data_IF_855893346520
#
_entry.id   IF_855893346520
#
_cell.length_a   1.000
_cell.length_b   1.000
_cell.length_c   1.000
_cell.angle_alpha   90.00
_cell.angle_beta   90.00
_cell.angle_gamma   90.00
#
_symmetry.space_group_name_H-M   'P 1'
#
loop_
_entity.id
_entity.type
_entity.pdbx_description
1 polymer ?
#
# COMPACT_ATOMS: atom_id res chain seq x y z
N UNK A 1 -22.60 -31.95 19.13
CA UNK A 1 -22.64 -31.79 17.70
C UNK A 1 -22.91 -30.37 17.04
N UNK A 2 -21.57 -30.48 16.31
CA UNK A 2 -21.17 -29.11 15.76
C UNK A 2 -21.78 -28.90 14.35
N UNK A 3 -22.71 -27.96 14.37
CA UNK A 3 -23.38 -28.02 13.49
C UNK A 3 -22.42 -26.71 12.41
N UNK A 4 -21.72 -27.39 11.62
CA UNK A 4 -20.97 -26.66 10.34
C UNK A 4 -21.78 -26.11 9.63
N UNK A 5 -21.08 -24.84 9.63
CA UNK A 5 -22.37 -23.50 8.84
C UNK A 5 -22.89 -24.16 7.56
N UNK A 6 -24.31 -23.79 7.27
CA UNK A 6 -24.96 -24.23 6.23
C UNK A 6 -23.94 -23.89 4.45
N UNK A 7 -23.18 -22.99 4.51
CA UNK A 7 -22.31 -22.55 3.69
C UNK A 7 -20.77 -23.64 3.18
N UNK A 8 -20.54 -24.58 4.36
CA UNK A 8 -19.39 -24.91 4.56
C UNK A 8 -19.20 -26.25 3.39
N UNK A 9 -20.22 -26.57 2.91
CA UNK A 9 -19.75 -27.70 1.96
C UNK A 9 -19.80 -27.14 0.48
N UNK A 10 -20.32 -25.87 0.68
CA UNK A 10 -20.08 -24.65 -0.79
C UNK A 10 -18.60 -24.67 -0.83
N UNK A 11 -18.18 -23.89 0.26
CA UNK A 11 -17.09 -23.17 0.41
C UNK A 11 -15.74 -24.17 0.39
N UNK A 12 -15.70 -25.40 1.10
CA UNK A 12 -15.24 -26.45 0.54
C UNK A 12 -14.61 -26.95 -0.70
N UNK A 13 -16.44 -27.10 -1.21
CA UNK A 13 -15.49 -27.49 -2.88
C UNK A 13 -15.67 -26.81 -4.21
N UNK A 14 -16.01 -25.74 -3.63
CA UNK A 14 -15.88 -24.38 -5.04
C UNK A 14 -14.39 -24.59 -5.46
N UNK A 15 -13.14 -24.55 -4.44
CA UNK A 15 -11.90 -24.30 -5.07
C UNK A 15 -11.47 -25.98 -6.02
N UNK A 16 -12.72 -26.67 -6.29
CA UNK A 16 -12.42 -28.19 -7.12
C UNK A 16 -12.81 -27.44 -8.88
N UNK A 17 -13.91 -26.65 -8.96
CA UNK A 17 -14.35 -25.57 -10.16
C UNK A 17 -13.25 -24.93 -10.97
N UNK A 18 -12.11 -24.48 -10.35
CA UNK A 18 -11.58 -23.12 -10.69
C UNK A 18 -10.57 -23.85 -11.83
N UNK A 19 -10.45 -23.10 -12.78
CA UNK A 19 -10.02 -23.72 -14.05
C UNK A 19 -10.66 -25.00 -14.58
N UNK A 20 -11.54 -25.47 -14.01
CA UNK A 20 -12.29 -26.68 -14.37
C UNK A 20 -13.54 -26.77 -15.96
N UNK A 21 -13.25 -27.63 -16.92
CA UNK A 21 -14.24 -27.59 -17.70
C UNK A 21 -15.25 -27.57 -17.27
N UNK A 22 -15.55 -28.88 -16.24
CA UNK A 22 -16.98 -29.57 -15.73
C UNK A 22 -17.81 -27.64 -15.62
N UNK A 23 -19.19 -27.24 -16.12
CA UNK A 23 -19.85 -26.47 -15.60
C UNK A 23 -19.67 -25.01 -16.15
N UNK A 24 -18.20 -24.80 -16.56
CA UNK A 24 -18.03 -23.82 -16.80
C UNK A 24 -19.00 -23.41 -18.18
N UNK A 25 -18.76 -21.95 -17.93
CA UNK A 25 -20.10 -21.24 -19.33
C UNK A 25 -18.94 -19.83 -19.31
N UNK A 26 -17.84 -19.92 -19.00
CA UNK A 26 -17.16 -18.64 -19.79
C UNK A 26 -15.75 -18.63 -19.94
N UNK A 27 -15.07 -17.50 -20.20
CA UNK A 27 -13.63 -17.70 -20.32
C UNK A 27 -13.47 -16.47 -20.37
N UNK A 28 -12.15 -16.53 -19.55
CA UNK A 28 -10.82 -15.18 -19.63
C UNK A 28 -9.65 -15.41 -20.32
N UNK A 29 -9.54 -14.71 -21.13
CA UNK A 29 -8.34 -14.62 -21.70
C UNK A 29 -6.92 -13.67 -21.24
N UNK A 30 -5.91 -13.91 -21.04
CA UNK A 30 -4.60 -12.91 -20.61
C UNK A 30 -3.59 -13.40 -21.02
N UNK A 31 -3.17 -12.50 -22.53
CA UNK A 31 -1.38 -12.74 -22.74
C UNK A 31 -1.62 -14.67 -23.24
N UNK A 32 -2.55 -14.55 -24.09
CA UNK A 32 -2.60 -16.25 -24.65
C UNK A 32 -2.91 -17.32 -23.59
N UNK A 33 -3.01 -16.87 -22.46
CA UNK A 33 -3.58 -17.66 -21.41
C UNK A 33 -4.65 -18.16 -21.48
N UNK A 34 -5.96 -18.98 -21.26
CA UNK A 34 -7.14 -19.41 -21.25
C UNK A 34 -7.36 -20.01 -20.01
N UNK A 35 -8.53 -19.10 -19.44
CA UNK A 35 -9.05 -19.59 -18.08
C UNK A 35 -10.59 -20.12 -18.18
N UNK A 36 -10.90 -21.14 -17.58
CA UNK A 36 -12.56 -21.98 -17.86
C UNK A 36 -13.17 -21.42 -16.58
N UNK A 37 -14.29 -20.29 -16.78
CA UNK A 37 -14.96 -19.44 -15.44
C UNK A 37 -16.12 -20.34 -15.41
N UNK A 38 -16.22 -19.69 -14.37
CA UNK A 38 -18.34 -20.14 -13.82
C UNK A 38 -18.94 -18.44 -13.50
N UNK A 39 -19.58 -17.87 -14.70
CA UNK A 39 -19.96 -16.43 -14.80
C UNK A 39 -20.82 -16.56 -13.47
N UNK A 40 -21.61 -17.24 -12.46
CA UNK A 40 -22.53 -16.90 -11.55
C UNK A 40 -21.20 -16.74 -10.58
N UNK A 41 -20.01 -17.10 -10.31
CA UNK A 41 -18.84 -17.12 -9.01
C UNK A 41 -18.30 -15.72 -9.23
N UNK A 42 -18.03 -15.28 -10.86
CA UNK A 42 -17.43 -14.04 -10.91
C UNK A 42 -18.30 -13.10 -10.66
N UNK A 43 -19.75 -13.30 -11.18
CA UNK A 43 -20.94 -12.21 -10.63
C UNK A 43 -20.86 -11.89 -9.57
N UNK A 44 -21.16 -12.90 -8.95
CA UNK A 44 -21.53 -13.01 -7.39
C UNK A 44 -20.62 -12.09 -6.88
N UNK A 45 -19.01 -12.01 -7.10
CA UNK A 45 -18.21 -11.31 -6.29
C UNK A 45 -18.00 -10.52 -7.13
N UNK A 46 -18.04 -9.76 -8.23
CA UNK A 46 -17.61 -8.57 -9.24
C UNK A 46 -18.50 -7.88 -9.45
N UNK A 47 -19.30 -6.60 -9.46
CA UNK A 47 -20.03 -5.68 -10.28
C UNK A 47 -19.88 -5.65 -11.55
N UNK A 48 -18.36 -5.57 -11.61
CA UNK A 48 -18.02 -5.57 -13.62
C UNK A 48 -18.65 -6.66 -13.95
N UNK A 49 -17.74 -8.39 -13.78
CA UNK A 49 -18.28 -9.11 -14.27
C UNK A 49 -19.50 -9.25 -14.47
N UNK A 50 -20.62 -9.05 -13.71
CA UNK A 50 -21.85 -8.99 -13.67
C UNK A 50 -22.37 -7.96 -14.58
N UNK A 51 -21.86 -6.66 -15.04
CA UNK A 51 -22.44 -5.98 -16.07
C UNK A 51 -21.69 -6.19 -17.06
N UNK A 52 -20.28 -7.30 -17.14
CA UNK A 52 -19.66 -7.66 -18.57
C UNK A 52 -21.03 -8.67 -19.12
N UNK A 53 -21.22 -9.89 -17.96
CA UNK A 53 -21.85 -10.52 -18.45
C UNK A 53 -23.63 -10.68 -18.82
N UNK A 54 -24.21 -9.70 -18.20
CA UNK A 54 -25.38 -9.23 -18.19
C UNK A 54 -26.22 -8.20 -19.32
N UNK A 55 -24.33 -7.50 -20.12
CA UNK A 55 -24.79 -6.45 -21.08
C UNK A 55 -25.12 -6.45 -22.53
N UNK A 56 -25.25 -5.71 -23.60
CA UNK A 56 -25.16 -6.22 -24.70
C UNK A 56 -23.93 -6.32 -25.43
N UNK A 57 -22.86 -6.60 -25.00
CA UNK A 57 -21.40 -6.21 -25.07
C UNK A 57 -20.96 -7.38 -25.76
N UNK A 58 -20.45 -7.37 -26.65
CA UNK A 58 -19.26 -8.23 -27.42
C UNK A 58 -19.14 -10.07 -26.40
N UNK A 59 -19.21 -9.68 -24.89
CA UNK A 59 -18.49 -10.34 -23.99
C UNK A 59 -19.60 -11.16 -23.48
N UNK A 60 -20.54 -11.02 -23.44
CA UNK A 60 -21.97 -11.51 -23.24
C UNK A 60 -22.41 -12.44 -24.14
N UNK A 61 -22.39 -11.89 -24.84
CA UNK A 61 -22.77 -13.09 -26.33
C UNK A 61 -21.40 -14.19 -26.76
N UNK A 62 -20.18 -14.10 -26.76
CA UNK A 62 -19.45 -14.85 -26.47
C UNK A 62 -18.80 -15.58 -25.40
N UNK A 63 -19.41 -14.99 -24.75
CA UNK A 63 -18.94 -15.26 -22.74
C UNK A 63 -17.20 -15.53 -22.51
N UNK A 64 -16.77 -14.73 -23.60
CA UNK A 64 -15.15 -14.39 -23.80
C UNK A 64 -14.68 -13.63 -22.96
N UNK A 65 -13.51 -12.84 -22.03
CA UNK A 65 -13.68 -11.67 -21.29
C UNK A 65 -11.63 -11.60 -21.46
N UNK A 66 -11.33 -10.72 -22.72
CA UNK A 66 -10.11 -10.40 -22.43
C UNK A 66 -9.58 -9.26 -21.59
N UNK A 67 -8.39 -9.95 -21.01
CA UNK A 67 -7.87 -8.91 -20.13
C UNK A 67 -6.34 -9.12 -20.55
N UNK A 68 -6.27 -8.39 -21.91
CA UNK A 68 -4.65 -8.76 -21.83
C UNK A 68 -3.99 -7.58 -21.65
N UNK A 69 -4.61 -6.66 -21.21
CA UNK A 69 -3.74 -5.10 -20.36
C UNK A 69 -3.47 -5.44 -18.93
N UNK A 70 -3.50 -6.84 -18.62
CA UNK A 70 -3.08 -6.80 -17.09
C UNK A 70 -2.41 -7.82 -16.97
N UNK A 71 -1.51 -7.88 -15.48
CA UNK A 71 -0.45 -8.56 -14.88
C UNK A 71 -1.51 -10.53 -15.14
N UNK A 72 -0.60 -11.00 -15.91
CA UNK A 72 -1.39 -12.81 -15.68
C UNK A 72 -1.37 -13.08 -14.77
N UNK A 73 0.18 -13.11 -13.74
CA UNK A 73 0.16 -13.85 -12.51
C UNK A 73 -1.04 -13.12 -11.52
N UNK A 74 -1.11 -11.61 -11.78
CA UNK A 74 -2.00 -11.04 -11.13
C UNK A 74 -3.78 -11.59 -11.47
N UNK A 75 -4.17 -11.69 -12.68
CA UNK A 75 -5.52 -12.11 -13.15
C UNK A 75 -5.73 -13.62 -12.66
N UNK A 76 -4.52 -14.55 -12.50
CA UNK A 76 -4.25 -15.68 -12.40
C UNK A 76 -4.56 -16.05 -10.45
N UNK A 77 -4.15 -14.90 -9.51
CA UNK A 77 -4.61 -14.73 -8.61
C UNK A 77 -5.30 -14.29 -7.87
N UNK A 78 -6.44 -13.05 -8.83
CA UNK A 78 -7.27 -12.62 -8.80
C UNK A 78 -8.53 -14.23 -8.65
N UNK A 79 -8.92 -14.91 -9.86
CA UNK A 79 -9.30 -15.69 -10.33
C UNK A 79 -9.33 -16.96 -9.41
N UNK A 80 -7.95 -17.51 -8.33
CA UNK A 80 -7.97 -18.20 -7.60
C UNK A 80 -8.76 -17.91 -6.68
N UNK A 81 -8.81 -16.54 -5.93
CA UNK A 81 -9.30 -16.11 -4.81
C UNK A 81 -10.83 -15.81 -4.80
N UNK A 82 -11.62 -16.03 -6.52
CA UNK A 82 -12.68 -15.55 -6.57
C UNK A 82 -13.59 -17.51 -6.06
N UNK A 83 -12.60 -18.32 -6.06
CA UNK A 83 -12.92 -19.77 -6.11
C UNK A 83 -12.75 -20.24 -4.51
N UNK A 84 -11.56 -19.38 -3.77
CA UNK A 84 -10.85 -20.42 -2.82
C UNK A 84 -10.58 -19.19 -1.79
N UNK A 85 -11.29 -18.27 -1.74
CA UNK A 85 -11.35 -16.87 -1.01
C UNK A 85 -10.01 -16.46 -0.15
N UNK A 86 -9.01 -16.95 -0.88
CA UNK A 86 -7.34 -16.58 -0.67
C UNK A 86 -6.31 -16.62 -1.70
N UNK A 87 -5.72 -16.26 -2.56
CA UNK A 87 -4.67 -16.81 -2.95
C UNK A 87 -3.17 -16.69 -2.83
N UNK A 88 -1.89 -17.62 -3.25
CA UNK A 88 -0.50 -17.50 -2.74
C UNK A 88 -0.14 -16.36 -3.09
N UNK A 89 0.48 -15.60 -1.95
CA UNK A 89 0.46 -14.03 -1.85
C UNK A 89 2.39 -14.08 -2.36
N UNK A 90 2.89 -15.34 -2.41
CA UNK A 90 4.52 -15.74 -2.70
C UNK A 90 4.63 -14.80 -4.23
N UNK A 91 3.56 -14.97 -5.14
CA UNK A 91 3.74 -15.17 -6.86
C UNK A 91 4.62 -16.26 -7.51
N UNK A 92 4.22 -17.40 -6.73
CA UNK A 92 5.32 -18.67 -7.10
C UNK A 92 4.55 -19.25 -8.30
N UNK A 93 4.03 -18.81 -9.15
CA UNK A 93 3.55 -20.13 -10.09
C UNK A 93 4.62 -19.73 -11.16
N UNK A 94 5.78 -18.78 -11.38
CA UNK A 94 6.92 -19.29 -11.78
C UNK A 94 7.64 -18.56 -11.52
N UNK A 95 7.85 -18.41 -10.27
CA UNK A 95 8.84 -18.41 -9.05
C UNK A 95 9.96 -17.20 -9.19
N UNK A 96 9.73 -15.52 -9.42
CA UNK A 96 10.69 -14.89 -9.79
C UNK A 96 9.64 -13.06 -9.60
N UNK A 97 8.49 -13.73 -9.15
CA UNK A 97 7.68 -12.15 -8.36
C UNK A 97 8.39 -11.42 -7.07
N UNK A 98 8.30 -10.92 -6.77
CA UNK A 98 8.38 -9.81 -5.34
C UNK A 98 7.34 -9.97 -4.84
N UNK A 99 7.07 -10.41 -3.79
CA UNK A 99 5.50 -10.72 -2.85
C UNK A 99 4.96 -9.37 -2.74
N UNK A 100 5.46 -8.57 -2.60
CA UNK A 100 5.22 -6.51 -2.40
C UNK A 100 4.81 -6.51 -3.92
N UNK A 101 5.01 -6.03 -4.55
CA UNK A 101 5.26 -6.25 -5.79
C UNK A 101 3.96 -6.90 -6.61
N UNK A 102 3.74 -8.34 -6.22
CA UNK A 102 2.52 -8.89 -6.47
C UNK A 102 1.35 -8.77 -5.91
N UNK A 103 1.64 -8.37 -4.70
CA UNK A 103 0.11 -7.97 -3.86
C UNK A 103 0.18 -6.35 -4.65
N UNK A 104 0.47 -5.66 -4.87
CA UNK A 104 0.33 -4.18 -5.35
C UNK A 104 -0.65 -4.58 -6.54
N UNK A 105 -0.23 -5.17 -7.46
CA UNK A 105 -0.75 -5.77 -9.21
C UNK A 105 -2.01 -6.58 -8.78
N UNK A 106 -2.29 -7.15 -7.48
CA UNK A 106 -3.39 -7.88 -7.32
C UNK A 106 -4.50 -6.97 -6.61
N UNK A 107 -3.87 -6.23 -6.07
CA UNK A 107 -5.01 -4.83 -5.11
C UNK A 107 -5.32 -4.44 -6.12
N UNK A 108 -4.54 -3.47 -7.44
CA UNK A 108 -4.71 -3.10 -8.45
C UNK A 108 -5.79 -3.41 -9.26
N UNK A 109 -5.87 -4.81 -9.66
CA UNK A 109 -6.82 -5.49 -10.49
C UNK A 109 -8.24 -6.05 -9.79
N UNK A 110 -7.91 -5.77 -8.68
CA UNK A 110 -9.17 -5.71 -7.73
C UNK A 110 -10.31 -4.52 -7.70
N UNK A 111 -9.27 -3.83 -7.66
CA UNK A 111 -9.95 -2.90 -7.95
C UNK A 111 -10.63 -2.30 -9.50
N UNK A 112 -10.29 -2.26 -10.31
CA UNK A 112 -10.52 -2.61 -11.74
C UNK A 112 -11.83 -3.29 -11.68
N UNK A 113 -11.84 -4.57 -11.38
CA UNK A 113 -12.88 -5.07 -11.52
C UNK A 113 -13.62 -5.63 -10.36
N UNK A 114 -13.61 -4.18 -9.23
CA UNK A 114 -14.96 -4.25 -8.39
C UNK A 114 -14.63 -5.49 -7.54
N UNK A 115 -13.85 -5.70 -7.11
CA UNK A 115 -13.54 -6.95 -5.91
C UNK A 115 -13.13 -6.72 -4.81
N UNK A 116 -14.04 -5.96 -3.83
CA UNK A 116 -13.67 -5.28 -2.06
C UNK A 116 -13.11 -6.79 -1.47
N UNK A 117 -13.50 -7.56 -1.54
CA UNK A 117 -12.93 -8.47 -0.62
C UNK A 117 -11.41 -9.10 -0.98
N UNK A 118 -11.16 -9.12 -2.44
CA UNK A 118 -9.87 -9.37 -2.75
C UNK A 118 -8.94 -8.34 -2.87
N UNK A 119 -9.30 -6.77 -2.57
CA UNK A 119 -8.57 -5.88 -2.57
C UNK A 119 -8.31 -5.62 -1.27
N UNK A 120 -9.12 -5.65 -0.08
CA UNK A 120 -9.08 -5.80 0.97
C UNK A 120 -7.57 -7.39 1.56
N UNK A 121 -7.86 -8.56 1.08
CA UNK A 121 -7.16 -9.42 1.08
C UNK A 121 -5.67 -9.12 0.82
N UNK A 122 -5.17 -8.39 -0.96
CA UNK A 122 -3.79 -8.09 -1.38
C UNK A 122 -4.10 -6.56 -0.25
N UNK A 123 -3.96 -5.92 0.21
CA UNK A 123 -3.75 -4.97 1.20
C UNK A 123 -3.29 -5.49 2.58
N UNK A 124 -3.88 -6.54 2.96
CA UNK A 124 -3.61 -7.49 4.05
C UNK A 124 -2.14 -8.07 3.80
N UNK A 125 -2.31 -8.36 2.46
CA UNK A 125 -0.69 -9.84 2.36
C UNK A 125 0.46 -9.02 2.10
N UNK A 126 0.05 -7.47 1.06
CA UNK A 126 1.11 -6.31 1.25
C UNK A 126 1.23 -6.03 2.36
N UNK A 127 0.96 -5.38 3.27
CA UNK A 127 0.71 -4.68 4.29
C UNK A 127 1.75 -6.17 5.50
N UNK A 128 1.50 -7.34 5.37
CA UNK A 128 2.59 -8.52 6.35
C UNK A 128 4.11 -8.34 5.09
N UNK A 129 4.22 -8.22 3.69
CA UNK A 129 4.92 -8.39 3.22
C UNK A 129 5.74 -7.27 3.74
N UNK A 130 5.38 -6.09 3.39
CA UNK A 130 6.09 -4.68 3.54
C UNK A 130 6.65 -4.36 4.90
N UNK A 131 5.94 -4.86 6.02
CA UNK A 131 6.49 -4.95 7.39
C UNK A 131 7.60 -5.47 7.89
N UNK A 132 7.58 -6.83 7.22
CA UNK A 132 8.70 -8.00 7.38
C UNK A 132 9.70 -7.57 7.03
N UNK A 133 9.36 -7.15 5.67
CA UNK A 133 10.79 -7.23 4.00
C UNK A 133 11.33 -5.90 4.06
N UNK A 134 10.98 -4.83 4.33
CA UNK A 134 11.20 -3.34 4.14
C UNK A 134 12.42 -3.36 3.73
N UNK A 135 13.39 -4.24 4.48
CA UNK A 135 14.81 -4.28 4.07
C UNK A 135 15.26 -4.71 2.84
N UNK A 136 14.83 -5.97 2.23
CA UNK A 136 15.04 -6.05 1.18
C UNK A 136 14.94 -4.88 -0.38
N UNK A 137 15.10 -6.05 -1.46
CA UNK A 137 15.53 -5.15 -3.04
C UNK A 137 14.87 -5.39 -3.26
N UNK A 138 13.10 -5.25 -2.84
CA UNK A 138 12.17 -4.63 -3.60
C UNK A 138 11.14 -4.20 -3.02
N UNK A 139 11.75 -3.17 -1.85
CA UNK A 139 10.95 -2.46 -1.35
C UNK A 139 10.80 -1.26 -2.31
N UNK A 140 11.66 -0.78 -2.82
CA UNK A 140 12.06 0.70 -3.96
C UNK A 140 11.19 0.10 -5.12
N UNK A 141 11.33 -0.94 -5.46
CA UNK A 141 10.05 -1.49 -7.20
C UNK A 141 8.69 -1.67 -6.20
N UNK A 142 8.38 -2.34 -5.17
CA UNK A 142 6.72 -1.91 -4.72
C UNK A 142 6.75 -0.44 -4.46
N UNK A 143 7.40 0.62 -4.19
CA UNK A 143 6.52 1.80 -4.05
C UNK A 143 6.45 2.18 -5.37
N UNK A 144 7.93 2.12 -6.68
CA UNK A 144 7.22 2.57 -8.12
C UNK A 144 5.51 2.27 -7.99
N UNK A 145 5.71 0.65 -8.05
CA UNK A 145 4.04 -0.01 -8.43
C UNK A 145 2.95 1.00 -7.85
N UNK A 146 3.19 1.08 -6.37
CA UNK A 146 2.34 1.61 -5.46
C UNK A 146 1.10 3.21 -5.83
N UNK A 147 2.67 3.47 -6.29
CA UNK A 147 2.47 5.14 -7.05
C UNK A 147 1.76 5.29 -8.60
N UNK A 148 2.63 4.28 -9.20
CA UNK A 148 2.26 3.87 -10.46
C UNK A 148 0.04 3.17 -10.62
N UNK A 149 0.25 2.27 -10.44
CA UNK A 149 -0.85 1.96 -10.23
C UNK A 149 -2.21 1.98 -9.08
N UNK A 150 -2.11 3.07 -8.14
CA UNK A 150 -3.02 3.92 -7.28
C UNK A 150 -3.29 4.90 -7.85
N UNK A 151 -4.11 5.53 -7.94
CA UNK A 151 -4.42 7.33 -8.00
C UNK A 151 -4.12 7.81 -6.70
N UNK A 152 -3.61 9.29 -6.41
CA UNK A 152 -3.92 9.95 -5.18
C UNK A 152 -4.63 9.96 -4.42
N UNK A 153 -6.13 9.66 -4.63
CA UNK A 153 -7.66 9.37 -3.96
C UNK A 153 -7.14 8.05 -2.94
N UNK A 154 -6.61 7.09 -3.87
CA UNK A 154 -6.51 5.72 -3.22
C UNK A 154 -5.30 5.38 -2.15
N UNK A 155 -5.60 6.20 -0.80
CA UNK A 155 -4.56 5.94 0.72
C UNK A 155 -4.62 4.70 0.78
N UNK A 156 -4.73 3.67 0.36
CA UNK A 156 -5.10 2.39 1.04
C UNK A 156 -3.14 1.94 1.38
N UNK A 157 -2.98 1.72 -0.11
CA UNK A 157 -1.49 1.25 -0.36
C UNK A 157 -0.66 2.06 0.09
N UNK A 158 -0.75 3.59 -0.94
CA UNK A 158 -0.11 4.48 -0.13
C UNK A 158 0.87 4.83 0.82
N UNK A 159 -0.21 5.45 1.80
CA UNK A 159 -0.20 5.31 3.44
C UNK A 159 0.63 4.23 4.13
N UNK A 160 0.14 2.87 3.73
CA UNK A 160 0.91 2.37 4.35
C UNK A 160 2.56 1.90 4.02
N UNK A 161 2.68 2.00 2.99
CA UNK A 161 4.49 2.10 2.35
C UNK A 161 4.78 3.83 2.64
N UNK A 162 4.33 4.50 2.78
CA UNK A 162 5.23 5.77 3.38
C UNK A 162 5.20 5.41 4.57
N UNK A 163 4.53 4.87 5.90
CA UNK A 163 4.44 4.65 7.01
C UNK A 163 5.48 3.90 7.37
N UNK A 164 5.57 2.47 6.78
CA UNK A 164 7.09 1.95 6.91
C UNK A 164 8.24 2.62 6.33
N UNK A 165 8.17 3.56 5.18
CA UNK A 165 9.16 3.92 5.04
C UNK A 165 9.58 4.82 6.04
N UNK A 166 8.37 5.84 7.09
CA UNK A 166 8.57 6.73 7.88
C UNK A 166 9.58 6.02 9.10
N UNK A 167 8.83 5.06 9.11
CA UNK A 167 9.51 4.04 10.04
C UNK A 167 10.84 3.62 10.20
N UNK A 168 11.47 3.02 9.06
CA UNK A 168 12.68 2.76 8.83
C UNK A 168 13.88 3.99 8.28
N UNK A 169 13.62 5.03 8.48
CA UNK A 169 14.24 6.07 6.90
C UNK A 169 15.40 6.05 7.15
N UNK A 170 16.11 5.91 8.39
CA UNK A 170 17.15 6.26 8.77
C UNK A 170 18.23 5.12 7.73
N UNK A 171 17.53 3.86 8.06
CA UNK A 171 18.26 2.69 7.56
C UNK A 171 17.80 2.67 5.91
N UNK A 172 16.83 3.24 5.42
CA UNK A 172 16.48 2.93 3.98
C UNK A 172 17.36 3.65 3.50
N UNK A 173 17.30 5.57 4.18
CA UNK A 173 18.31 6.21 3.45
C UNK A 173 19.55 5.66 3.16
N UNK A 174 20.27 4.65 3.85
CA UNK A 174 21.73 4.13 3.47
C UNK A 174 21.45 3.09 2.15
N UNK A 175 20.40 2.90 1.55
CA UNK A 175 20.73 2.21 0.31
C UNK A 175 20.36 2.73 -1.21
N UNK A 176 21.20 2.73 -1.89
CA UNK A 176 21.33 3.53 -3.09
C UNK A 176 20.07 3.44 -3.56
N UNK A 177 19.24 2.43 -3.94
CA UNK A 177 17.90 2.01 -4.60
C UNK A 177 16.55 2.96 -4.03
N UNK A 178 17.16 3.46 -2.54
CA UNK A 178 15.51 3.71 -1.74
C UNK A 178 15.80 5.21 -1.69
N UNK A 179 17.67 5.90 -2.43
CA UNK A 179 17.76 7.30 -2.86
C UNK A 179 17.03 7.57 -3.84
N UNK A 180 17.34 6.73 -4.91
CA UNK A 180 17.09 6.46 -6.29
C UNK A 180 15.59 6.57 -6.58
N UNK A 181 14.85 5.88 -5.69
CA UNK A 181 13.07 5.86 -5.69
C UNK A 181 13.14 7.53 -5.08
N UNK A 182 13.29 7.76 -4.22
CA UNK A 182 13.11 9.20 -3.67
C UNK A 182 12.96 10.06 -5.25
N UNK A 183 14.17 10.23 -5.54
CA UNK A 183 14.07 11.09 -6.74
C UNK A 183 13.08 10.74 -8.25
N UNK A 184 13.01 9.16 -8.59
CA UNK A 184 12.22 9.06 -9.33
C UNK A 184 10.52 9.21 -9.31
N UNK A 185 10.47 9.10 -7.71
CA UNK A 185 9.15 8.82 -7.72
C UNK A 185 8.73 9.93 -6.78
N UNK A 186 8.25 11.09 -7.34
CA UNK A 186 7.59 12.33 -6.66
C UNK A 186 6.65 12.70 -5.66
N UNK A 187 5.78 11.90 -6.01
CA UNK A 187 4.12 11.51 -5.59
C UNK A 187 4.44 10.69 -4.11
N UNK A 188 5.50 10.00 -3.84
CA UNK A 188 6.01 9.28 -2.78
C UNK A 188 7.02 10.11 -1.74
N UNK A 189 8.16 10.76 -2.50
CA UNK A 189 8.58 11.74 -1.72
C UNK A 189 8.10 13.05 -0.96
N UNK A 190 7.07 13.42 -1.89
CA UNK A 190 5.98 14.44 -1.09
C UNK A 190 5.23 14.14 0.28
N UNK A 191 4.72 12.66 0.03
CA UNK A 191 3.70 12.27 0.78
C UNK A 191 4.95 11.71 2.05
N UNK A 192 6.20 10.83 1.76
CA UNK A 192 6.97 10.82 3.07
C UNK A 192 7.09 12.30 3.26
N UNK A 193 7.41 13.52 3.18
CA UNK A 193 8.09 14.68 3.87
C UNK A 193 6.32 14.83 4.52
N UNK A 194 5.58 14.95 3.77
CA UNK A 194 4.19 15.07 4.65
C UNK A 194 3.86 14.52 5.92
N UNK A 195 4.08 13.42 5.55
CA UNK A 195 3.94 12.72 7.14
C UNK A 195 4.70 12.64 7.90
N UNK A 196 6.38 12.85 7.18
CA UNK A 196 7.11 12.95 8.76
C UNK A 196 6.80 14.48 9.22
N UNK A 197 6.64 15.09 9.37
CA UNK A 197 6.12 16.75 9.75
C UNK A 197 4.75 16.90 10.24
N UNK A 198 4.09 15.81 10.05
CA UNK A 198 2.71 15.73 10.78
C UNK A 198 3.52 14.86 12.20
N UNK A 199 4.19 13.13 12.19
CA UNK A 199 4.62 12.51 12.84
C UNK A 199 5.98 13.67 14.00
N UNK A 200 6.43 14.25 13.71
CA UNK A 200 7.18 15.66 14.13
C UNK A 200 6.17 16.48 15.05
N UNK A 201 5.42 16.88 14.31
CA UNK A 201 4.03 17.88 14.97
C UNK A 201 3.34 17.23 16.01
N UNK A 202 2.93 15.93 15.93
CA UNK A 202 2.73 14.79 16.99
C UNK A 202 3.08 14.85 17.90
N UNK A 203 4.45 14.16 18.07
CA UNK A 203 5.65 13.94 18.75
C UNK A 203 6.51 14.72 19.54
N UNK A 204 5.87 16.41 19.07
CA UNK A 204 6.60 17.23 19.60
C UNK A 204 6.22 18.57 18.92
N UNK A 205 4.89 19.30 19.92
CA UNK A 205 5.04 20.82 20.15
C UNK A 205 6.39 20.65 21.22
N UNK A 206 7.91 20.63 20.37
CA UNK A 206 8.15 21.62 21.43
C UNK A 206 8.33 23.28 21.72
N UNK A 207 7.24 23.35 22.45
CA UNK A 207 6.61 24.81 22.72
C UNK A 207 8.27 25.53 23.12
N UNK A 208 8.36 26.59 22.12
CA UNK A 208 9.54 27.41 22.13
C UNK A 208 9.45 27.70 23.67
N UNK A 209 10.67 28.09 24.09
CA UNK A 209 10.84 28.41 25.48
C UNK A 209 10.96 30.37 25.31
N UNK A 210 9.76 31.37 26.12
CA UNK A 210 10.21 32.81 25.68
C UNK A 210 11.53 32.71 26.55
N UNK A 211 12.21 33.54 26.14
CA UNK A 211 13.58 33.83 26.90
C UNK A 211 13.60 35.37 27.05
N UNK A 212 14.11 35.75 28.12
CA UNK A 212 14.65 37.58 28.16
C UNK A 212 15.74 37.55 28.17
N UNK A 213 16.57 38.47 27.23
CA UNK A 213 17.76 38.60 27.89
C UNK A 213 18.28 39.61 29.02
N UNK A 214 19.10 39.62 29.65
CA UNK A 214 19.80 40.53 30.78
C UNK A 214 20.24 41.36 30.26
N UNK A 215 20.98 41.20 29.23
CA UNK A 215 21.44 42.03 28.70
C UNK A 215 21.23 43.63 28.09
N UNK A 216 19.94 43.32 27.34
CA UNK A 216 19.37 43.90 26.04
C UNK A 216 17.49 44.00 26.26
N UNK A 217 17.52 43.07 27.48
CA UNK A 217 15.86 43.05 27.61
C UNK A 217 15.15 42.86 27.07
N UNK A 218 15.25 42.81 25.62
CA UNK A 218 14.33 41.96 24.31
C UNK A 218 13.77 40.42 24.67
N UNK A 219 13.23 40.46 24.47
CA UNK A 219 12.12 39.03 24.53
C UNK A 219 12.40 38.41 22.99
N UNK A 220 12.57 36.72 23.30
CA UNK A 220 12.66 36.01 21.76
C UNK A 220 11.97 34.57 22.10
N UNK A 221 12.03 33.76 21.91
CA UNK A 221 10.84 32.21 21.23
C UNK A 221 11.98 31.77 20.74
N UNK A 222 13.05 30.51 21.44
CA UNK A 222 13.55 29.40 21.07
C UNK A 222 13.19 28.06 21.15
N UNK A 223 13.87 26.85 20.57
CA UNK A 223 13.94 25.77 21.38
C UNK A 223 14.69 25.38 21.36
N UNK A 224 15.55 25.58 22.67
CA UNK A 224 16.61 24.82 22.94
C UNK A 224 17.14 23.86 24.09
N UNK A 225 17.38 23.15 23.66
CA UNK A 225 18.24 21.50 24.40
C UNK A 225 18.85 21.86 25.70
N UNK A 226 18.58 21.59 26.71
CA UNK A 226 19.67 21.37 28.02
C UNK A 226 20.52 21.43 27.72
N UNK A 227 21.80 22.26 28.24
CA UNK A 227 23.26 22.33 28.12
C UNK A 227 24.22 23.43 26.97
N UNK A 228 22.59 23.58 26.00
CA UNK A 228 23.72 24.23 25.13
C UNK A 228 23.52 26.09 25.10
N UNK A 229 24.86 25.90 24.18
CA UNK A 229 25.26 27.73 24.51
C UNK A 229 24.45 28.49 23.55
N UNK A 230 24.13 29.61 23.89
CA UNK A 230 23.28 30.59 22.65
C UNK A 230 23.81 31.60 22.94
N UNK A 231 23.28 32.73 21.29
CA UNK A 231 23.95 34.34 21.72
C UNK A 231 22.01 34.94 21.71
N UNK A 232 22.30 35.78 22.29
CA UNK A 232 20.96 36.69 21.99
C UNK A 232 20.99 37.10 20.61
N UNK A 233 19.47 36.99 20.16
CA UNK A 233 19.97 37.88 18.43
C UNK A 233 19.52 38.89 18.14
N UNK A 234 19.69 39.84 19.35
CA UNK A 234 19.30 41.00 19.68
C UNK A 234 20.72 42.27 20.39
N UNK A 235 21.30 41.45 20.95
CA UNK A 235 22.38 42.41 20.91
C UNK A 235 23.88 41.16 21.33
N UNK A 236 23.51 40.14 20.82
CA UNK A 236 25.02 39.06 20.78
C UNK A 236 25.38 38.75 21.67
N UNK A 237 24.67 38.57 23.17
CA UNK A 237 25.15 38.35 24.39
C UNK A 237 25.33 36.66 24.59
N UNK A 238 26.54 36.39 24.48
CA UNK A 238 26.65 34.57 24.81
C UNK A 238 26.49 33.94 26.20
N UNK A 239 25.54 33.36 25.97
CA UNK A 239 25.31 32.45 27.19
C UNK A 239 25.55 30.57 26.90
N UNK A 240 26.47 30.17 28.37
CA UNK A 240 26.43 28.26 27.88
C UNK A 240 25.10 28.09 28.98
N UNK A 241 24.08 28.87 29.58
CA UNK A 241 22.67 28.46 30.01
C UNK A 241 22.16 29.38 29.45
N UNK A 242 20.80 29.36 29.11
CA UNK A 242 19.98 30.42 28.72
C UNK A 242 18.53 29.79 29.69
N UNK A 243 18.13 28.75 30.69
CA UNK A 243 17.30 28.14 31.06
C UNK A 243 16.85 28.76 32.43
N UNK A 244 17.25 29.87 33.13
CA UNK A 244 17.46 30.57 34.31
C UNK A 244 16.59 32.19 33.54
N UNK A 245 16.39 32.68 32.08
CA UNK A 245 16.22 33.28 31.96
C UNK A 245 14.73 33.07 30.64
N UNK A 246 14.06 32.31 31.45
CA UNK A 246 12.97 31.58 30.76
C UNK A 246 12.10 32.49 31.24
N UNK A 247 10.96 33.22 30.50
CA UNK A 247 9.66 34.02 30.82
C UNK A 247 8.65 32.64 31.08
N UNK A 248 7.87 32.95 32.59
CA UNK A 248 6.78 32.66 32.32
C UNK A 248 5.53 33.40 32.26
#
# INVERSE_FOLDING_TARGET
>A
MQTSEPFEPLLHNLPEFYNSSRLSDGTITCDGKEFRIHKIVLCAQSKFFSNAFDGKWKESAEGVIPLNDDDVSAVEAMLRFLYSFDYDASGSTTGIASPMVFNVKVYSIADKYDIPALKSIASQKFKESVKTCWNMDDFPPAIAEVYDSTPPNDQGLRSLIVDVACEHITELLQKQGFCDILGETAGFASDLVQVQAKKRGANGKQTGSKYRCPNCSEQWEAVVSSGSAYYCPYCGNHRSNWSSYIVR
#
